data_IF_492104297384
#
_entry.id   IF_492104297384
#
_cell.length_a   1.000
_cell.length_b   1.000
_cell.length_c   1.000
_cell.angle_alpha   90.00
_cell.angle_beta   90.00
_cell.angle_gamma   90.00
#
_symmetry.space_group_name_H-M   'P 1'
#
loop_
_entity.id
_entity.type
_entity.pdbx_description
1 polymer ?
#
# COMPACT_ATOMS: atom_id res chain seq x y z
N UNK A 1 3.76 48.44 26.52
CA UNK A 1 4.03 46.20 26.22
C UNK A 1 3.24 45.37 26.77
N UNK A 2 2.11 44.53 25.78
CA UNK A 2 1.49 43.55 25.78
C UNK A 2 0.57 43.78 24.62
N UNK A 3 1.20 43.73 23.19
CA UNK A 3 1.19 42.43 22.06
C UNK A 3 0.13 41.60 22.66
N UNK A 4 -0.87 41.56 21.14
CA UNK A 4 -0.74 40.98 20.82
C UNK A 4 -1.38 39.05 21.09
N UNK A 5 -3.23 38.80 21.60
CA UNK A 5 -2.86 37.66 21.87
C UNK A 5 -4.77 37.82 22.26
N UNK A 6 -4.90 38.34 20.97
CA UNK A 6 -6.98 38.04 20.63
C UNK A 6 -7.08 37.93 19.42
N UNK A 7 -6.14 37.17 18.47
CA UNK A 7 -6.11 36.69 17.43
C UNK A 7 -6.03 35.17 17.02
N UNK A 8 -6.19 34.22 18.19
CA UNK A 8 -6.01 33.18 18.08
C UNK A 8 -7.34 32.17 18.59
N UNK A 9 -8.62 32.90 17.57
CA UNK A 9 -9.37 31.90 17.47
C UNK A 9 -9.28 30.73 16.48
N UNK A 10 -8.13 30.18 16.51
CA UNK A 10 -8.79 28.50 17.03
C UNK A 10 -9.47 28.28 16.00
N UNK A 11 -9.03 28.04 14.80
CA UNK A 11 -10.01 27.01 13.73
C UNK A 11 -9.42 25.63 14.31
N UNK A 12 -10.25 25.21 15.40
CA UNK A 12 -10.61 23.52 15.64
C UNK A 12 -11.35 23.36 14.65
N UNK A 13 -10.79 23.31 13.98
CA UNK A 13 -11.43 22.21 12.74
C UNK A 13 -10.77 21.07 13.45
N UNK A 14 -12.50 20.79 13.82
CA UNK A 14 -12.37 19.09 14.85
C UNK A 14 -12.22 18.41 13.26
N UNK A 15 -11.31 18.06 13.03
CA UNK A 15 -10.75 17.21 12.16
C UNK A 15 -11.43 16.24 12.70
N UNK A 16 -12.23 15.31 11.89
CA UNK A 16 -12.92 13.95 12.23
C UNK A 16 -12.19 13.25 11.77
N UNK A 17 -10.90 12.40 12.50
CA UNK A 17 -9.75 11.57 11.82
C UNK A 17 -11.07 10.58 11.17
N UNK A 18 -12.06 10.63 10.14
CA UNK A 18 -12.24 9.60 9.25
C UNK A 18 -11.40 8.51 8.82
N UNK A 19 -11.73 7.42 9.37
CA UNK A 19 -10.79 5.85 9.49
C UNK A 19 -11.20 5.47 7.80
N UNK A 20 -10.08 5.31 7.11
CA UNK A 20 -10.33 4.61 6.01
C UNK A 20 -11.26 3.48 5.46
N UNK A 21 -12.41 4.11 4.92
CA UNK A 21 -13.85 3.48 5.00
C UNK A 21 -13.53 1.90 3.96
N UNK A 22 -14.33 0.91 4.30
CA UNK A 22 -14.23 -0.46 3.18
C UNK A 22 -14.35 0.00 1.95
N UNK A 23 -15.44 0.96 1.44
CA UNK A 23 -15.57 1.46 0.13
C UNK A 23 -14.12 2.42 -0.33
N UNK A 24 -13.29 2.87 0.50
CA UNK A 24 -12.10 3.48 -0.14
C UNK A 24 -10.80 2.35 -0.16
N UNK A 25 -11.23 1.25 0.99
CA UNK A 25 -10.23 0.66 0.78
C UNK A 25 -10.47 -0.48 -0.91
N UNK A 26 -11.58 -0.86 -0.85
CA UNK A 26 -12.12 -1.48 -2.25
C UNK A 26 -12.14 -1.09 -3.73
N UNK A 27 -12.12 0.33 -3.77
CA UNK A 27 -11.82 1.33 -4.72
C UNK A 27 -10.60 1.06 -5.43
N UNK A 28 -9.19 0.06 -4.44
CA UNK A 28 -7.76 -0.35 -5.31
C UNK A 28 -8.02 -1.56 -5.99
N UNK A 29 -8.91 -2.18 -5.62
CA UNK A 29 -9.13 -3.54 -6.81
C UNK A 29 -9.91 -3.23 -7.76
N UNK A 30 -10.14 -2.10 -8.11
CA UNK A 30 -10.89 -1.64 -9.49
C UNK A 30 -9.90 -1.70 -10.51
N UNK A 31 -10.11 -1.68 -11.95
CA UNK A 31 -9.77 -1.99 -13.11
C UNK A 31 -8.51 -1.11 -13.83
N UNK A 32 -8.65 -0.14 -13.02
CA UNK A 32 -7.96 1.30 -13.37
C UNK A 32 -6.74 1.43 -12.81
N UNK A 33 -6.55 0.78 -11.23
CA UNK A 33 -5.54 1.03 -10.26
C UNK A 33 -4.15 0.19 -11.27
N UNK A 34 -3.46 0.73 -11.23
CA UNK A 34 -1.50 0.29 -11.64
C UNK A 34 -1.07 -0.05 -10.49
N UNK A 35 -0.46 -1.19 -10.78
CA UNK A 35 0.45 -2.30 -9.72
C UNK A 35 1.86 -1.98 -9.93
N UNK A 36 2.76 -1.20 -9.10
CA UNK A 36 4.22 -0.86 -9.24
C UNK A 36 4.73 -2.19 -8.34
N UNK A 37 5.93 -2.45 -8.62
CA UNK A 37 6.83 -3.25 -7.45
C UNK A 37 8.53 -2.60 -7.46
N UNK A 38 8.69 -2.14 -6.18
CA UNK A 38 9.79 -1.50 -5.51
C UNK A 38 10.96 -2.74 -5.54
N UNK A 39 12.26 -2.69 -5.93
CA UNK A 39 13.34 -3.78 -5.25
C UNK A 39 14.03 -3.04 -4.14
N UNK A 40 13.19 -2.01 -3.45
CA UNK A 40 13.56 -2.03 -2.21
C UNK A 40 12.22 -2.37 -1.18
N UNK A 41 13.03 -2.44 0.42
CA UNK A 41 11.74 -2.68 1.35
C UNK A 41 11.65 -1.28 1.96
N UNK A 42 10.27 -1.23 2.32
CA UNK A 42 9.80 -0.07 3.41
C UNK A 42 8.79 -0.74 4.48
N UNK A 43 9.25 0.54 5.54
CA UNK A 43 8.63 0.16 6.63
C UNK A 43 6.61 -0.17 7.01
N UNK A 44 7.06 -1.13 7.46
CA UNK A 44 5.30 -1.73 7.77
C UNK A 44 5.23 -2.49 9.15
N UNK A 45 4.41 -1.62 9.97
CA UNK A 45 3.81 -1.79 11.60
C UNK A 45 3.02 -3.77 11.25
N UNK A 46 3.38 -4.42 12.16
CA UNK A 46 2.70 -6.04 12.51
C UNK A 46 2.58 -5.93 13.77
N UNK A 47 1.21 -6.26 13.97
CA UNK A 47 0.51 -6.61 14.90
C UNK A 47 0.90 -8.15 15.29
N UNK A 48 1.39 -7.98 16.72
CA UNK A 48 2.05 -9.40 17.35
C UNK A 48 0.32 -10.38 17.67
N UNK A 49 0.55 -11.73 17.66
CA UNK A 49 -0.42 -12.66 17.72
C UNK A 49 -0.83 -12.63 19.35
N UNK A 50 0.01 -12.03 20.21
CA UNK A 50 0.12 -12.27 21.84
C UNK A 50 -0.37 -10.69 22.47
N UNK A 51 -0.33 -9.68 21.79
CA UNK A 51 -1.25 -8.65 22.17
C UNK A 51 0.20 -7.80 23.32
N UNK A 52 0.91 -6.87 23.04
CA UNK A 52 0.54 -5.15 23.26
C UNK A 52 1.69 -4.50 22.34
N UNK A 53 2.37 -5.12 22.10
CA UNK A 53 3.63 -4.33 21.41
C UNK A 53 3.79 -5.17 19.42
N UNK A 54 3.48 -4.10 18.30
CA UNK A 54 3.87 -4.36 17.61
C UNK A 54 5.25 -4.32 16.96
N UNK A 55 5.78 -4.82 15.55
CA UNK A 55 6.71 -4.59 15.64
C UNK A 55 7.14 -3.87 14.14
N UNK A 56 7.96 -2.80 14.01
CA UNK A 56 8.19 -2.38 12.77
C UNK A 56 9.44 -3.19 11.83
N UNK A 57 8.65 -3.58 10.73
CA UNK A 57 9.61 -4.48 9.81
C UNK A 57 9.84 -3.74 8.46
N UNK A 58 10.58 -4.12 7.85
CA UNK A 58 11.24 -3.71 6.35
C UNK A 58 10.68 -4.84 5.76
N UNK A 59 9.37 -4.62 4.36
CA UNK A 59 8.95 -5.64 3.81
C UNK A 59 8.84 -5.34 2.28
N UNK A 60 8.89 -6.53 1.66
CA UNK A 60 8.66 -5.99 -0.38
C UNK A 60 7.00 -5.58 0.30
N UNK A 61 6.93 -4.59 -1.00
CA UNK A 61 5.54 -4.17 -1.32
C UNK A 61 5.14 -3.89 -2.31
N UNK A 62 3.84 -4.32 -3.12
CA UNK A 62 3.38 -3.49 -4.35
C UNK A 62 2.71 -2.21 -4.01
N UNK A 63 3.14 -1.12 -4.83
CA UNK A 63 2.66 0.16 -4.71
C UNK A 63 1.46 0.41 -6.38
N UNK A 64 0.00 0.24 -5.36
CA UNK A 64 -1.11 0.38 -5.77
C UNK A 64 -1.37 1.97 -6.27
N UNK A 65 -2.04 2.10 -7.46
CA UNK A 65 -2.18 3.67 -7.79
C UNK A 65 -3.29 3.68 -8.56
N UNK A 66 -4.14 4.38 -7.67
CA UNK A 66 -5.42 4.82 -8.64
C UNK A 66 -5.91 5.99 -8.80
N UNK A 67 -6.17 6.46 -10.23
CA UNK A 67 -6.23 7.74 -10.81
C UNK A 67 -7.83 8.67 -10.14
N UNK A 68 -7.72 9.66 -9.76
CA UNK A 68 -9.36 10.04 -9.37
C UNK A 68 -9.10 11.77 -10.01
N UNK A 69 -9.69 12.15 -10.64
CA UNK A 69 -9.83 13.10 -11.46
C UNK A 69 -8.19 13.46 -11.97
N UNK A 70 -7.93 13.76 -11.27
CA UNK A 70 -6.41 14.76 -11.85
C UNK A 70 -5.26 14.48 -10.98
N UNK A 71 -5.48 13.88 -10.02
CA UNK A 71 -4.54 13.54 -9.15
C UNK A 71 -4.64 11.67 -8.99
N UNK A 72 -3.84 11.24 -7.69
CA UNK A 72 -3.69 9.72 -7.83
C UNK A 72 -3.55 9.30 -6.32
N UNK A 73 -4.30 8.71 -5.65
CA UNK A 73 -4.47 7.60 -4.63
C UNK A 73 -3.78 6.64 -4.65
N UNK A 74 -2.62 6.59 -3.40
CA UNK A 74 -1.62 5.41 -3.54
C UNK A 74 -1.96 4.39 -2.13
N UNK A 75 -1.85 3.53 -2.17
CA UNK A 75 -1.77 2.36 -1.41
C UNK A 75 -0.85 1.64 -1.51
N UNK A 76 -0.91 0.79 -0.39
CA UNK A 76 0.40 -0.35 -0.59
C UNK A 76 0.16 -1.52 -0.20
N UNK A 77 0.36 -3.01 -0.96
CA UNK A 77 0.76 -4.27 -0.21
C UNK A 77 1.34 -4.65 0.25
N UNK A 78 1.71 -5.07 1.31
CA UNK A 78 3.63 -5.81 2.21
C UNK A 78 2.79 -6.77 1.42
N UNK A 79 4.26 -7.81 0.95
CA UNK A 79 4.80 -9.07 0.56
C UNK A 79 6.03 -9.52 1.57
N UNK A 80 5.49 -10.83 1.62
CA UNK A 80 6.79 -11.60 2.07
C UNK A 80 7.30 -12.28 0.32
N UNK A 81 8.54 -12.30 -0.07
CA UNK A 81 8.78 -12.67 -1.33
C UNK A 81 9.79 -14.23 -0.96
N UNK A 82 8.65 -15.41 -1.64
CA UNK A 82 9.55 -16.72 -1.06
C UNK A 82 10.23 -17.23 -2.48
N UNK A 83 9.62 -16.13 -3.96
CA UNK A 83 10.77 -16.56 -4.65
C UNK A 83 11.83 -15.88 -5.06
N UNK A 84 12.75 -16.13 -6.53
CA UNK A 84 13.88 -15.21 -6.56
C UNK A 84 13.77 -13.91 -7.09
N UNK A 85 14.92 -13.38 -7.51
CA UNK A 85 14.94 -12.01 -7.35
C UNK A 85 15.58 -11.54 -9.62
N UNK A 86 15.29 -10.60 -9.74
CA UNK A 86 15.88 -10.41 -10.99
C UNK A 86 16.88 -9.99 -11.38
N UNK A 87 18.11 -9.87 -12.26
CA UNK A 87 19.12 -9.17 -11.86
C UNK A 87 19.39 -7.82 -11.51
N UNK A 88 18.03 -6.81 -11.58
CA UNK A 88 18.44 -5.57 -10.92
C UNK A 88 17.73 -5.76 -9.97
N UNK A 89 17.20 -6.78 -9.12
CA UNK A 89 16.57 -6.94 -7.68
C UNK A 89 15.36 -6.55 -7.54
N UNK A 90 14.59 -7.01 -8.56
CA UNK A 90 13.51 -6.75 -8.00
C UNK A 90 12.80 -7.97 -7.65
N UNK A 91 11.76 -8.24 -7.26
CA UNK A 91 11.16 -9.98 -6.76
C UNK A 91 10.34 -10.47 -8.45
N UNK A 92 10.79 -11.45 -9.02
CA UNK A 92 10.25 -12.33 -9.76
C UNK A 92 8.75 -12.89 -9.34
N UNK A 93 7.77 -12.41 -10.29
CA UNK A 93 6.59 -12.45 -9.64
C UNK A 93 5.86 -13.59 -10.43
N UNK A 94 5.54 -14.97 -10.03
CA UNK A 94 5.19 -16.23 -10.87
C UNK A 94 3.75 -16.75 -10.85
N UNK A 95 2.82 -16.38 -11.42
CA UNK A 95 1.37 -17.03 -11.85
C UNK A 95 1.60 -18.41 -12.38
N UNK A 96 0.73 -18.70 -11.72
CA UNK A 96 -0.33 -20.35 -12.43
C UNK A 96 -1.36 -20.32 -12.47
N UNK A 97 -1.89 -20.48 -13.77
CA UNK A 97 -3.54 -20.72 -14.31
C UNK A 97 -3.39 -22.28 -13.54
N UNK A 98 -4.72 -22.59 -13.25
CA UNK A 98 -5.52 -23.49 -12.66
C UNK A 98 -6.36 -24.39 -13.88
N UNK A 99 -6.17 -25.42 -14.19
CA UNK A 99 -7.17 -25.68 -15.43
C UNK A 99 -8.47 -25.59 -15.18
N UNK A 100 -9.28 -25.31 -13.83
CA UNK A 100 -10.39 -25.08 -12.80
C UNK A 100 -10.84 -24.46 -12.18
N UNK A 101 -9.75 -23.49 -12.35
CA UNK A 101 -9.97 -21.90 -11.89
C UNK A 101 -9.94 -20.58 -12.49
N UNK A 102 -10.76 -20.09 -12.07
CA UNK A 102 -10.43 -18.56 -13.22
C UNK A 102 -9.73 -17.57 -12.11
N UNK A 103 -9.04 -17.96 -10.78
CA UNK A 103 -8.31 -16.66 -10.29
C UNK A 103 -6.50 -17.64 -10.31
N UNK A 104 -5.70 -16.98 -10.68
CA UNK A 104 -4.10 -17.18 -10.48
C UNK A 104 -3.75 -17.49 -9.66
N UNK A 105 -3.10 -18.53 -8.87
CA UNK A 105 -1.90 -18.51 -7.56
C UNK A 105 -0.74 -18.39 -7.88
N UNK A 106 0.29 -18.15 -6.79
CA UNK A 106 1.07 -17.67 -6.91
C UNK A 106 2.13 -18.65 -5.69
N UNK A 107 3.03 -18.77 -5.44
CA UNK A 107 3.89 -19.12 -4.85
C UNK A 107 5.03 -18.34 -4.46
N UNK A 108 5.32 -16.94 -5.30
CA UNK A 108 6.07 -16.00 -5.45
C UNK A 108 6.60 -14.99 -4.71
N UNK A 109 5.22 -14.88 -3.72
CA UNK A 109 5.37 -14.19 -2.35
C UNK A 109 4.03 -14.58 -1.66
N UNK A 110 4.03 -14.23 -0.43
CA UNK A 110 2.83 -14.63 0.80
C UNK A 110 2.49 -13.26 0.75
N UNK A 111 1.43 -13.00 1.96
CA UNK A 111 0.60 -11.70 2.26
C UNK A 111 1.04 -12.02 3.91
N UNK A 112 2.04 -10.62 4.15
CA UNK A 112 2.28 -11.07 5.62
C UNK A 112 1.44 -10.57 6.81
N UNK A 113 0.25 -9.51 6.05
CA UNK A 113 -0.44 -8.98 6.98
C UNK A 113 -1.93 -9.03 6.97
N UNK A 114 -2.70 -9.95 7.05
CA UNK A 114 -4.21 -10.75 7.09
C UNK A 114 -4.28 -9.71 8.27
N UNK A 115 -3.69 -9.40 9.26
CA UNK A 115 -5.22 -8.15 9.82
C UNK A 115 -5.84 -7.22 9.69
N UNK A 116 -5.40 -6.62 8.62
CA UNK A 116 -5.61 -5.67 8.10
C UNK A 116 -5.80 -5.77 6.17
N UNK A 117 -7.18 -6.00 5.76
CA UNK A 117 -7.46 -5.90 4.47
C UNK A 117 -6.30 -5.36 3.39
N UNK A 118 -5.36 -5.45 3.73
CA UNK A 118 -4.23 -5.35 2.52
C UNK A 118 -3.70 -4.14 1.57
N UNK A 119 -4.65 -3.15 1.85
CA UNK A 119 -4.67 -2.02 1.00
C UNK A 119 -3.86 -0.96 2.23
N UNK A 120 -2.69 -0.94 2.35
CA UNK A 120 -2.27 -0.12 3.86
C UNK A 120 -2.46 1.34 3.12
N UNK A 121 -2.20 2.15 3.62
CA UNK A 121 -2.01 4.06 3.64
C UNK A 121 -0.33 4.13 3.44
N UNK A 122 0.38 3.55 3.83
CA UNK A 122 1.68 3.93 3.93
C UNK A 122 2.46 4.29 5.48
N UNK A 123 3.36 4.24 5.22
CA UNK A 123 3.99 4.84 6.77
C UNK A 123 4.75 6.15 6.88
N UNK A 124 4.49 6.93 7.70
CA UNK A 124 5.32 8.41 7.89
C UNK A 124 6.58 8.11 8.96
N UNK A 125 7.93 8.91 9.12
CA UNK A 125 8.37 8.84 10.20
C UNK A 125 8.61 10.70 9.97
N UNK A 126 8.18 10.78 11.71
CA UNK A 126 7.98 12.33 12.02
C UNK A 126 8.50 11.87 13.25
N UNK A 127 9.85 12.89 13.54
CA UNK A 127 10.91 12.99 14.52
C UNK A 127 11.00 11.94 15.19
N UNK A 128 11.96 11.15 13.85
CA UNK A 128 12.89 9.67 14.18
C UNK A 128 11.40 8.88 14.23
N UNK A 129 10.48 8.80 14.94
CA UNK A 129 9.77 7.84 15.32
C UNK A 129 8.51 7.71 13.71
N UNK A 130 8.01 6.26 13.66
CA UNK A 130 7.57 5.57 12.74
C UNK A 130 5.97 5.47 12.72
N UNK A 131 4.91 6.02 12.01
CA UNK A 131 3.54 5.81 12.22
C UNK A 131 3.08 4.98 10.79
N UNK A 132 2.13 4.55 10.87
CA UNK A 132 0.61 4.03 9.95
C UNK A 132 -0.11 4.96 9.72
N UNK A 133 0.53 5.79 8.65
CA UNK A 133 -0.70 6.80 8.12
C UNK A 133 -2.22 6.63 8.27
N UNK A 134 -2.76 7.47 8.46
CA UNK A 134 -4.25 8.02 8.99
C UNK A 134 -5.40 7.39 7.69
N UNK A 135 -4.40 7.58 6.60
CA UNK A 135 -5.19 7.75 5.24
C UNK A 135 -4.56 7.86 3.88
N UNK A 136 -4.94 7.61 3.07
CA UNK A 136 -4.42 7.25 1.80
C UNK A 136 -3.80 8.39 1.07
N UNK A 137 -2.20 8.62 0.61
CA UNK A 137 -1.68 9.70 0.11
C UNK A 137 -2.37 10.29 -1.46
N UNK A 138 -2.68 11.35 -1.67
CA UNK A 138 -2.92 11.68 -2.72
C UNK A 138 -2.26 12.79 -3.38
N UNK A 139 -1.87 12.06 -4.57
CA UNK A 139 -0.92 13.02 -5.34
C UNK A 139 -1.14 13.46 -6.42
N UNK A 140 -0.33 14.74 -7.24
CA UNK A 140 -0.22 15.10 -8.25
C UNK A 140 0.34 14.20 -9.09
N UNK A 141 0.80 14.28 -10.25
CA UNK A 141 1.31 13.16 -11.22
C UNK A 141 2.72 13.72 -11.17
N UNK A 142 3.35 14.93 -10.79
CA UNK A 142 4.84 15.09 -10.04
C UNK A 142 5.31 14.52 -8.96
N UNK A 143 4.31 14.53 -8.15
CA UNK A 143 4.83 13.87 -7.06
C UNK A 143 4.58 12.24 -6.76
N UNK A 144 3.83 11.57 -7.99
CA UNK A 144 3.66 10.14 -8.00
C UNK A 144 4.92 9.82 -8.60
N UNK A 145 5.61 10.96 -9.65
CA UNK A 145 6.77 10.26 -10.50
C UNK A 145 7.99 10.71 -9.38
N UNK A 146 7.93 11.44 -8.62
CA UNK A 146 9.09 11.47 -7.39
C UNK A 146 8.41 10.20 -6.30
N UNK A 147 7.71 10.35 -5.96
CA UNK A 147 7.21 8.74 -5.36
C UNK A 147 8.03 7.74 -5.61
N UNK A 148 7.57 7.19 -6.96
CA UNK A 148 8.12 6.07 -7.63
C UNK A 148 9.40 6.00 -7.74
N UNK A 149 9.81 7.29 -8.50
CA UNK A 149 11.62 7.16 -8.32
C UNK A 149 12.46 6.76 -6.85
N UNK A 150 11.68 7.60 -6.23
CA UNK A 150 12.77 7.47 -4.86
C UNK A 150 12.40 5.74 -4.08
N UNK A 151 10.86 5.62 -4.61
CA UNK A 151 10.93 3.80 -4.20
C UNK A 151 11.67 2.82 -5.47
N UNK A 152 12.18 3.44 -6.23
CA UNK A 152 13.04 2.49 -7.05
C UNK A 152 11.85 1.51 -8.10
N UNK A 153 10.64 2.44 -8.15
CA UNK A 153 9.52 1.53 -8.42
C UNK A 153 9.26 1.20 -9.90
N UNK A 154 9.24 -0.27 -10.57
CA UNK A 154 8.71 -0.38 -12.27
C UNK A 154 6.95 -0.89 -12.01
N UNK A 155 6.06 -0.47 -12.74
CA UNK A 155 4.51 -1.13 -13.11
C UNK A 155 5.13 -2.24 -13.57
N UNK A 156 4.26 -3.11 -12.90
CA UNK A 156 4.12 -4.31 -13.72
C UNK A 156 3.77 -4.63 -15.22
N UNK A 157 4.43 -5.32 -15.91
CA UNK A 157 3.81 -5.77 -16.96
C UNK A 157 2.06 -6.24 -17.02
N UNK A 158 1.66 -6.18 -17.85
CA UNK A 158 -0.09 -6.34 -18.05
C UNK A 158 -0.45 -7.49 -17.82
N UNK A 159 0.21 -8.89 -18.13
CA UNK A 159 -0.15 -10.23 -17.72
C UNK A 159 -0.19 -10.23 -16.01
N UNK A 160 1.30 -9.62 -15.54
CA UNK A 160 1.64 -10.00 -14.19
C UNK A 160 0.56 -9.01 -13.58
N UNK A 161 0.07 -7.37 -14.17
CA UNK A 161 -0.48 -6.67 -13.49
C UNK A 161 -2.24 -7.51 -13.21
N UNK A 162 -2.05 -8.08 -14.48
CA UNK A 162 -3.74 -8.40 -14.15
C UNK A 162 -3.77 -9.72 -13.24
N UNK A 163 -2.82 -10.65 -13.27
CA UNK A 163 -2.85 -11.51 -12.09
C UNK A 163 -2.48 -11.09 -10.82
N UNK A 164 -1.66 -10.08 -10.60
CA UNK A 164 -1.35 -9.87 -9.31
C UNK A 164 -3.13 -8.90 -8.82
N UNK A 165 -4.16 -8.26 -9.95
CA UNK A 165 -4.83 -7.74 -9.10
C UNK A 165 -6.13 -8.83 -9.02
N UNK A 166 -6.40 -9.72 -9.83
CA UNK A 166 -7.35 -10.84 -9.39
C UNK A 166 -6.96 -11.92 -8.34
N UNK A 167 -5.72 -12.00 -7.82
CA UNK A 167 -4.86 -12.72 -6.49
C UNK A 167 -5.18 -11.96 -5.41
N UNK A 168 -5.42 -11.05 -5.62
CA UNK A 168 -4.53 -9.66 -4.23
C UNK A 168 -6.69 -9.78 -4.29
N UNK A 169 -7.38 -9.47 -4.60
CA UNK A 169 -8.96 -9.27 -4.85
C UNK A 169 -9.69 -10.54 -4.34
N UNK A 170 -9.19 -11.56 -4.88
CA UNK A 170 -9.98 -12.56 -4.31
C UNK A 170 -9.72 -12.96 -2.68
N UNK A 171 -7.81 -13.02 -2.95
CA UNK A 171 -7.33 -13.01 -1.26
C UNK A 171 -7.89 -12.15 -0.50
N UNK A 172 -8.29 -10.66 -0.78
CA UNK A 172 -8.98 -9.87 0.47
C UNK A 172 -10.39 -9.99 0.66
N UNK A 173 -11.44 -10.68 -0.69
CA UNK A 173 -12.76 -11.02 -0.31
C UNK A 173 -13.36 -12.52 -0.63
N UNK A 174 -12.48 -13.21 0.21
CA UNK A 174 -13.09 -14.25 0.20
C UNK A 174 -12.00 -15.41 1.25
N UNK A 175 -10.76 -14.54 2.17
CA UNK A 175 -10.17 -15.16 3.46
C UNK A 175 -11.17 -14.38 4.58
N UNK A 176 -12.42 -14.19 4.38
CA UNK A 176 -13.14 -13.58 5.95
C UNK A 176 -14.09 -15.09 6.04
#
# INVERSE_FOLDING_TARGET
>A
MKKLILMLMLILGTFAFAEITERERNSFFSPETQIYISNQKDWFYQETPEGDDGVWEKQNFFINILKVGKKYKISYTPIEITGNYDKEGYPNLVYKSQKNKKIPTTNSYGITLISYMGMFPGTEIKNGKKYERDRYQVLSESELNALLKSKNAKRLDSTTEKNTKLYLDWLFHNNN
#
